data_IF_995081014950
#
_entry.id   IF_995081014950
#
_cell.length_a   1.000
_cell.length_b   1.000
_cell.length_c   1.000
_cell.angle_alpha   90.00
_cell.angle_beta   90.00
_cell.angle_gamma   90.00
#
_symmetry.space_group_name_H-M   'P 1'
#
loop_
_entity.id
_entity.type
_entity.pdbx_description
1 polymer ?
#
# COMPACT_ATOMS: atom_id res chain seq x y z
N UNK A 1 4.40 -20.84 29.38
CA UNK A 1 2.98 -20.29 29.21
C UNK A 1 2.55 -19.91 28.10
N UNK A 2 1.13 -20.46 27.33
CA UNK A 2 0.54 -20.31 26.24
C UNK A 2 0.01 -19.04 26.21
N UNK A 3 0.35 -18.50 25.07
CA UNK A 3 0.50 -17.10 24.74
C UNK A 3 -1.00 -17.07 23.82
N UNK A 4 -2.61 -17.12 23.70
CA UNK A 4 -3.38 -17.27 22.27
C UNK A 4 -3.31 -16.62 21.55
N UNK A 5 -3.70 -17.07 20.50
CA UNK A 5 -3.06 -16.62 19.09
C UNK A 5 -4.05 -15.50 19.60
N UNK A 6 -3.92 -14.54 18.45
CA UNK A 6 -4.52 -13.26 18.08
C UNK A 6 -5.99 -13.41 17.29
N UNK A 7 -6.98 -13.19 17.83
CA UNK A 7 -8.20 -13.74 17.93
C UNK A 7 -8.57 -12.87 16.77
N UNK A 8 -8.71 -13.53 14.97
CA UNK A 8 -8.59 -12.73 14.14
C UNK A 8 -10.19 -12.18 14.47
N UNK A 9 -9.95 -10.77 14.12
CA UNK A 9 -11.33 -9.96 14.67
C UNK A 9 -12.37 -10.77 13.26
N UNK A 10 -13.55 -10.78 13.38
CA UNK A 10 -14.33 -11.29 12.72
C UNK A 10 -15.42 -10.49 11.90
N UNK A 11 -15.07 -8.76 12.09
CA UNK A 11 -15.75 -8.59 11.55
C UNK A 11 -15.41 -8.61 9.87
N UNK A 12 -16.29 -8.77 8.55
CA UNK A 12 -16.11 -8.82 7.88
C UNK A 12 -15.76 -7.46 6.89
N UNK A 13 -14.11 -7.41 6.33
CA UNK A 13 -13.79 -6.17 5.71
C UNK A 13 -12.45 -5.75 6.25
N UNK A 14 -12.08 -6.38 7.53
CA UNK A 14 -10.72 -5.36 7.70
C UNK A 14 -9.58 -6.51 7.79
N UNK A 15 -8.88 -6.38 6.10
CA UNK A 15 -7.90 -7.31 6.12
C UNK A 15 -6.39 -6.05 6.39
N UNK A 16 -6.69 -4.90 6.28
CA UNK A 16 -5.82 -4.19 6.91
C UNK A 16 -4.41 -4.71 7.79
N UNK A 17 -2.92 -4.69 7.61
CA UNK A 17 -1.69 -5.37 7.86
C UNK A 17 -1.72 -4.71 9.31
N UNK A 18 -1.69 -5.30 10.30
CA UNK A 18 -1.22 -5.45 11.90
C UNK A 18 0.00 -4.97 12.06
N UNK A 19 0.82 -6.12 11.79
CA UNK A 19 2.54 -6.05 11.62
C UNK A 19 3.58 -5.89 10.75
N UNK A 20 4.55 -6.73 10.58
CA UNK A 20 6.26 -6.46 10.02
C UNK A 20 5.21 -7.66 8.62
N UNK A 21 4.99 -6.51 7.28
CA UNK A 21 5.08 -7.47 6.07
C UNK A 21 6.29 -7.72 5.48
N UNK A 22 6.66 -8.91 5.28
CA UNK A 22 7.93 -8.76 4.08
C UNK A 22 7.46 -8.35 2.51
N UNK A 23 8.48 -7.41 2.12
CA UNK A 23 8.34 -7.63 0.92
C UNK A 23 9.10 -8.48 0.04
N UNK A 24 7.99 -9.08 -0.37
CA UNK A 24 8.37 -10.42 -1.58
C UNK A 24 8.53 -10.25 -3.22
N UNK A 25 9.17 -11.26 -3.61
CA UNK A 25 9.62 -11.46 -5.16
C UNK A 25 8.86 -12.41 -5.95
N UNK A 26 7.43 -12.07 -5.77
CA UNK A 26 7.04 -13.70 -6.59
C UNK A 26 7.48 -14.39 -7.37
N UNK A 27 7.88 -15.78 -7.33
CA UNK A 27 8.56 -16.45 -8.00
C UNK A 27 9.67 -16.78 -7.36
N UNK A 28 10.49 -16.16 -6.23
CA UNK A 28 11.79 -16.35 -5.87
C UNK A 28 11.64 -17.69 -4.76
N UNK A 29 12.42 -18.13 -5.20
CA UNK A 29 12.01 -20.01 -4.28
C UNK A 29 12.84 -19.75 -2.52
N UNK A 30 13.70 -18.18 -2.43
CA UNK A 30 14.20 -17.86 -1.36
C UNK A 30 12.70 -17.42 -0.38
N UNK A 31 12.02 -16.37 -1.05
CA UNK A 31 11.13 -15.67 -1.03
C UNK A 31 10.21 -16.51 -0.14
N UNK A 32 9.69 -17.42 -0.51
CA UNK A 32 8.31 -18.62 -0.53
C UNK A 32 8.85 -19.65 0.34
N UNK A 33 10.60 -19.84 0.33
CA UNK A 33 11.06 -20.73 1.64
C UNK A 33 10.67 -20.30 2.89
N UNK A 34 11.34 -18.26 2.72
CA UNK A 34 11.39 -17.64 4.11
C UNK A 34 9.84 -17.58 4.56
N UNK A 35 8.89 -17.04 3.53
CA UNK A 35 7.74 -16.32 4.32
C UNK A 35 6.63 -17.02 3.91
N UNK A 36 7.08 -17.47 2.77
CA UNK A 36 5.66 -17.90 1.98
C UNK A 36 4.90 -19.38 2.51
N UNK A 37 5.67 -19.80 3.30
CA UNK A 37 5.00 -21.15 4.35
C UNK A 37 5.37 -21.07 5.71
N UNK A 38 5.42 -19.71 6.31
CA UNK A 38 5.11 -19.03 7.77
C UNK A 38 4.09 -18.73 7.95
N UNK A 39 2.51 -18.90 8.11
CA UNK A 39 1.60 -18.01 8.20
C UNK A 39 1.39 -17.96 9.30
N UNK A 40 2.48 -18.23 10.50
CA UNK A 40 2.63 -17.91 12.01
C UNK A 40 3.35 -17.06 12.36
N UNK A 41 4.67 -16.47 11.80
CA UNK A 41 5.00 -15.41 11.61
C UNK A 41 4.93 -14.21 10.81
N UNK A 42 4.30 -14.37 9.68
CA UNK A 42 4.12 -13.55 8.47
C UNK A 42 2.78 -13.84 8.18
N UNK A 43 1.90 -13.23 8.97
CA UNK A 43 0.40 -13.52 8.22
C UNK A 43 0.01 -13.17 6.95
N UNK A 44 1.09 -11.86 6.64
CA UNK A 44 0.35 -11.29 5.33
C UNK A 44 2.09 -11.01 4.50
N UNK A 45 1.50 -11.27 3.40
CA UNK A 45 3.28 -10.73 2.36
C UNK A 45 2.89 -10.10 1.44
N UNK A 46 4.02 -8.78 1.34
CA UNK A 46 3.18 -7.63 0.13
C UNK A 46 4.44 -8.65 -0.89
N UNK A 47 3.71 -7.70 -2.23
CA UNK A 47 4.22 -7.76 -3.48
C UNK A 47 4.19 -6.34 -4.47
N UNK A 48 5.58 -6.06 -4.71
CA UNK A 48 4.76 -4.98 -5.60
C UNK A 48 4.04 -4.76 -6.92
N UNK A 49 3.37 -3.92 -7.56
CA UNK A 49 2.34 -4.22 -8.66
C UNK A 49 3.03 -4.60 -10.20
N UNK A 50 3.99 -4.11 -10.49
CA UNK A 50 4.44 -4.47 -11.25
C UNK A 50 5.10 -6.23 -11.70
N UNK A 51 5.05 -6.91 -10.30
CA UNK A 51 5.37 -7.97 -10.23
C UNK A 51 4.12 -9.13 -10.14
N UNK A 52 2.94 -8.22 -10.01
CA UNK A 52 1.36 -8.88 -9.83
C UNK A 52 1.29 -9.66 -11.03
N UNK A 53 1.64 -9.77 -12.12
CA UNK A 53 1.66 -10.44 -13.36
C UNK A 53 2.23 -11.82 -12.96
N UNK A 54 2.40 -11.90 -12.34
CA UNK A 54 3.13 -13.52 -11.67
C UNK A 54 2.03 -14.10 -11.21
N UNK A 55 1.16 -13.40 -10.46
CA UNK A 55 -0.10 -14.41 -9.73
C UNK A 55 -1.67 -14.53 -10.97
N UNK A 56 -1.11 -13.49 -11.84
CA UNK A 56 -2.17 -14.07 -12.92
C UNK A 56 -1.61 -15.50 -13.52
N UNK A 57 -0.44 -16.01 -13.67
CA UNK A 57 -0.36 -16.78 -14.92
C UNK A 57 0.39 -17.94 -13.17
N UNK A 58 0.15 -17.80 -12.40
CA UNK A 58 0.29 -19.45 -11.14
C UNK A 58 -0.34 -19.09 -10.11
N UNK A 59 -1.15 -20.14 -9.62
CA UNK A 59 -1.66 -20.10 -8.48
C UNK A 59 -1.38 -19.60 -7.26
N UNK A 60 -2.04 -18.37 -6.32
CA UNK A 60 -1.06 -18.05 -5.62
C UNK A 60 -0.58 -19.22 -4.41
N UNK A 61 -1.20 -20.60 -4.07
CA UNK A 61 -0.54 -21.80 -3.59
C UNK A 61 0.73 -22.15 -3.63
N UNK A 62 1.58 -21.50 -5.13
CA UNK A 62 2.68 -21.73 -5.86
C UNK A 62 3.67 -21.02 -4.67
N UNK A 63 3.46 -19.93 -4.28
CA UNK A 63 4.19 -18.74 -3.87
C UNK A 63 4.10 -18.51 -1.89
N UNK A 64 2.39 -18.68 -1.85
CA UNK A 64 2.22 -18.53 -0.06
C UNK A 64 1.30 -19.07 0.43
N UNK A 65 1.28 -20.05 1.82
CA UNK A 65 0.11 -20.46 1.89
C UNK A 65 -1.11 -19.46 1.69
N UNK A 66 -2.41 -20.32 1.94
CA UNK A 66 -3.70 -19.88 1.81
C UNK A 66 -4.26 -19.19 2.36
N UNK A 67 -3.72 -19.22 4.21
CA UNK A 67 -4.21 -18.46 5.00
C UNK A 67 -3.26 -16.96 4.71
N UNK A 68 -2.22 -17.01 4.58
CA UNK A 68 -2.24 -15.70 4.06
C UNK A 68 -2.95 -14.48 3.35
N UNK A 69 -2.14 -13.13 3.76
CA UNK A 69 -2.86 -12.08 3.03
C UNK A 69 -2.08 -11.76 2.27
N UNK A 70 -2.43 -11.57 0.75
CA UNK A 70 -1.78 -10.96 -0.11
C UNK A 70 -2.00 -9.90 -0.33
N UNK A 71 -1.17 -9.00 -0.34
CA UNK A 71 -1.01 -7.20 -0.32
C UNK A 71 -0.29 -7.27 -1.43
N UNK A 72 -1.09 -6.16 -2.55
CA UNK A 72 0.13 -5.76 -3.25
C UNK A 72 -0.02 -3.98 -3.58
N UNK A 73 1.01 -3.69 -3.67
CA UNK A 73 1.30 -2.43 -3.76
C UNK A 73 1.80 -1.35 -5.03
N UNK A 74 1.19 -0.32 -4.69
CA UNK A 74 1.78 0.78 -6.08
C UNK A 74 3.01 0.98 -5.70
N UNK A 75 3.50 1.51 -4.78
CA UNK A 75 4.55 2.15 -4.10
C UNK A 75 5.70 1.76 -4.93
N UNK A 76 6.25 2.26 -5.98
CA UNK A 76 7.36 1.90 -6.81
C UNK A 76 8.19 2.61 -6.57
N UNK A 77 9.55 2.95 -7.59
CA UNK A 77 10.38 3.80 -8.00
C UNK A 77 10.23 4.62 -9.43
N UNK A 78 9.91 5.65 -9.65
CA UNK A 78 9.55 6.50 -10.50
C UNK A 78 9.24 6.09 -11.79
N UNK A 79 10.54 5.46 -12.06
CA UNK A 79 9.97 4.70 -13.40
C UNK A 79 9.08 3.76 -14.11
N UNK A 80 8.70 2.99 -12.62
CA UNK A 80 7.36 2.41 -12.46
C UNK A 80 5.97 2.94 -12.61
N UNK A 81 6.25 4.50 -12.07
CA UNK A 81 5.17 5.10 -12.26
C UNK A 81 4.83 5.16 -13.72
N UNK A 82 5.82 5.84 -14.80
CA UNK A 82 5.48 6.12 -15.80
C UNK A 82 4.16 5.89 -16.58
N UNK A 83 3.18 6.38 -16.95
CA UNK A 83 2.44 5.76 -17.71
C UNK A 83 1.13 4.41 -16.81
N UNK A 84 1.59 4.62 -15.98
CA UNK A 84 0.54 3.81 -15.14
C UNK A 84 -1.37 4.90 -14.25
N UNK A 85 -2.24 4.34 -15.00
CA UNK A 85 -2.95 4.80 -14.88
C UNK A 85 -3.80 4.02 -14.35
N UNK A 86 -5.40 4.45 -13.37
CA UNK A 86 -6.43 4.12 -12.46
C UNK A 86 -6.89 2.88 -13.92
N UNK A 87 -6.98 2.86 -14.43
CA UNK A 87 -7.49 1.95 -15.24
C UNK A 87 -6.50 0.84 -16.03
N UNK A 88 -5.17 0.94 -15.56
CA UNK A 88 -4.54 -0.25 -15.94
C UNK A 88 -4.24 -0.97 -14.92
N UNK A 89 -4.06 0.23 -13.71
CA UNK A 89 -4.65 -0.75 -12.17
C UNK A 89 -5.97 -1.34 -12.01
N UNK A 90 -6.79 -0.89 -12.18
CA UNK A 90 -8.29 -1.33 -12.13
C UNK A 90 -8.45 -3.25 -13.61
N UNK A 91 -7.58 -2.86 -14.81
CA UNK A 91 -7.24 -3.79 -15.27
C UNK A 91 -6.61 -5.36 -15.01
N UNK A 92 -5.42 -4.96 -14.49
CA UNK A 92 -4.77 -5.71 -13.27
C UNK A 92 -5.38 -6.42 -12.24
N UNK A 93 -6.19 -5.57 -11.02
CA UNK A 93 -6.80 -6.19 -10.26
C UNK A 93 -8.24 -6.91 -10.68
N UNK A 94 -8.92 -6.81 -11.94
CA UNK A 94 -9.71 -7.66 -12.32
C UNK A 94 -8.98 -9.27 -13.28
N UNK A 95 -7.93 -8.99 -13.68
CA UNK A 95 -6.98 -10.41 -13.32
C UNK A 95 -6.94 -10.87 -12.26
N UNK A 96 -6.67 -10.33 -10.99
CA UNK A 96 -6.10 -10.69 -9.91
C UNK A 96 -7.56 -10.52 -8.76
N UNK A 97 -8.99 -10.89 -9.35
CA UNK A 97 -9.99 -10.57 -8.03
C UNK A 97 -9.95 -12.34 -7.99
N UNK A 98 -10.20 -12.39 -6.57
CA UNK A 98 -10.11 -13.48 -5.84
C UNK A 98 -8.45 -13.74 -5.41
N UNK A 99 -7.62 -13.59 -5.99
CA UNK A 99 -6.31 -13.67 -5.19
C UNK A 99 -5.20 -12.72 -4.69
N UNK A 100 -5.81 -11.31 -5.04
CA UNK A 100 -5.42 -10.09 -4.22
C UNK A 100 -6.33 -9.76 -3.12
N UNK A 101 -5.70 -9.89 -1.96
CA UNK A 101 -6.52 -9.20 -0.83
C UNK A 101 -6.98 -7.63 -0.39
N UNK A 102 -5.45 -7.21 -0.70
CA UNK A 102 -5.39 -5.84 -0.16
C UNK A 102 -4.53 -5.36 -1.13
N UNK A 103 -4.74 -3.86 -1.85
CA UNK A 103 -4.14 -2.93 -2.74
C UNK A 103 -4.12 -1.83 -2.31
N UNK A 104 -2.70 -1.05 -2.00
CA UNK A 104 -2.64 0.62 -2.01
C UNK A 104 -2.06 0.88 -3.64
N UNK A 105 -3.07 1.82 -3.61
CA UNK A 105 -3.57 2.34 -5.20
C UNK A 105 -2.57 3.55 -5.32
N UNK A 106 -2.45 4.28 -6.62
CA UNK A 106 -2.62 5.32 -7.18
C UNK A 106 -1.31 6.18 -6.87
N UNK A 107 0.30 5.20 -6.08
CA UNK A 107 1.85 6.20 -6.01
C UNK A 107 1.67 6.81 -7.06
N UNK A 108 2.55 8.39 -6.54
CA UNK A 108 2.82 9.45 -7.49
C UNK A 108 3.93 9.81 -6.86
N UNK A 109 4.80 10.29 -8.16
CA UNK A 109 6.10 10.67 -7.19
C UNK A 109 5.88 12.00 -7.01
N UNK A 110 6.00 11.89 -5.34
CA UNK A 110 5.67 13.53 -5.03
C UNK A 110 6.69 13.37 -3.48
N UNK A 111 7.67 14.05 -3.68
CA UNK A 111 9.01 14.26 -2.96
C UNK A 111 9.63 15.60 -3.10
N UNK A 112 10.15 16.09 -1.84
CA UNK A 112 10.46 17.20 -1.46
C UNK A 112 12.34 17.46 -2.42
N UNK A 113 12.14 18.20 -3.81
CA UNK A 113 13.15 18.01 -4.61
C UNK A 113 12.72 19.58 -4.92
N UNK A 114 14.61 19.55 -5.23
CA UNK A 114 14.50 20.99 -6.30
C UNK A 114 13.92 21.32 -7.30
N UNK A 115 13.48 19.99 -7.81
CA UNK A 115 13.18 19.53 -9.38
C UNK A 115 11.89 20.04 -10.26
N UNK A 116 10.75 19.92 -8.76
CA UNK A 116 9.50 20.05 -8.81
C UNK A 116 8.71 21.50 -8.12
N UNK A 117 8.06 22.79 -9.19
CA UNK A 117 7.88 24.04 -8.14
C UNK A 117 6.34 23.65 -7.48
N UNK A 118 6.12 24.02 -6.69
CA UNK A 118 4.90 24.24 -5.88
C UNK A 118 3.58 23.85 -6.63
N UNK A 119 3.64 24.18 -7.63
CA UNK A 119 2.49 24.06 -8.67
C UNK A 119 2.89 22.79 -9.42
N UNK A 120 3.50 22.29 -9.76
CA UNK A 120 3.89 21.32 -10.25
C UNK A 120 3.60 19.75 -9.22
N UNK A 121 4.21 19.93 -8.18
CA UNK A 121 4.28 19.49 -6.94
C UNK A 121 2.29 19.27 -6.43
N UNK A 122 1.26 20.56 -6.30
CA UNK A 122 0.33 20.32 -6.30
C UNK A 122 -0.64 19.25 -7.27
N UNK A 123 -0.59 19.48 -8.30
CA UNK A 123 -0.48 18.86 -10.03
C UNK A 123 -0.35 17.74 -10.01
N UNK A 124 0.84 16.76 -9.46
CA UNK A 124 0.68 15.62 -9.11
C UNK A 124 0.08 14.64 -7.78
N UNK A 125 0.03 15.66 -6.60
CA UNK A 125 -0.59 15.59 -5.33
C UNK A 125 -2.03 15.50 -5.62
N UNK A 126 -3.20 16.38 -6.53
CA UNK A 126 -3.80 16.24 -7.37
C UNK A 126 -4.27 14.69 -8.11
N UNK A 127 -3.25 14.37 -8.72
CA UNK A 127 -3.37 13.68 -9.79
C UNK A 127 -3.61 12.33 -8.60
N UNK A 128 -2.65 12.29 -7.81
CA UNK A 128 -2.43 10.77 -6.94
C UNK A 128 -3.94 11.06 -6.34
N UNK A 129 -4.90 11.87 -6.06
CA UNK A 129 -6.14 11.83 -5.30
C UNK A 129 -7.44 11.37 -5.80
N UNK A 130 -7.30 12.16 -7.10
CA UNK A 130 -8.29 12.13 -8.15
C UNK A 130 -8.38 10.47 -9.45
N UNK A 131 -6.84 9.95 -9.10
CA UNK A 131 -6.45 8.83 -9.60
C UNK A 131 -6.97 7.42 -9.00
N UNK A 132 -6.76 7.83 -7.10
CA UNK A 132 -7.47 6.74 -6.15
C UNK A 132 -8.78 6.63 -6.48
N UNK A 133 -9.41 7.88 -6.62
CA UNK A 133 -10.67 8.11 -6.22
C UNK A 133 -11.16 7.36 -7.63
N UNK A 134 -10.95 7.19 -8.89
CA UNK A 134 -11.35 6.89 -10.00
C UNK A 134 -11.25 5.62 -9.56
N UNK A 135 -10.03 4.82 -9.25
CA UNK A 135 -9.87 3.56 -9.33
C UNK A 135 -10.94 2.77 -8.21
N UNK A 136 -10.93 3.55 -7.33
CA UNK A 136 -11.75 2.95 -5.92
C UNK A 136 -13.17 3.08 -6.63
N UNK A 137 -13.97 3.67 -7.34
CA UNK A 137 -15.28 3.44 -8.16
C UNK A 137 -15.13 2.43 -9.06
N UNK A 138 -14.22 2.75 -9.50
CA UNK A 138 -14.28 0.99 -10.60
C UNK A 138 -14.23 0.02 -10.14
N UNK A 139 -13.47 -0.07 -8.83
CA UNK A 139 -13.47 -1.17 -8.11
C UNK A 139 -14.81 -1.28 -7.48
N UNK A 140 -15.58 -0.97 -6.69
CA UNK A 140 -16.59 -0.92 -6.21
C UNK A 140 -17.52 -1.42 -7.39
N UNK A 141 -17.80 -0.28 -8.63
CA UNK A 141 -18.64 -0.83 -9.98
C UNK A 141 -18.59 -2.37 -10.68
N UNK A 142 -17.23 -2.88 -10.58
CA UNK A 142 -16.70 -4.08 -11.31
C UNK A 142 -17.29 -5.15 -10.25
N UNK A 143 -17.41 -4.46 -8.78
CA UNK A 143 -17.85 -5.76 -7.62
C UNK A 143 -16.16 -6.46 -7.61
N UNK A 144 -15.16 -6.03 -7.36
CA UNK A 144 -13.70 -6.96 -7.17
C UNK A 144 -14.00 -7.07 -5.41
N UNK A 145 -13.17 -8.30 -4.97
CA UNK A 145 -13.05 -8.61 -3.72
C UNK A 145 -11.48 -8.20 -3.59
N UNK A 146 -11.48 -7.39 -3.44
CA UNK A 146 -10.06 -6.43 -2.75
C UNK A 146 -10.37 -5.50 -2.17
N UNK A 147 -9.27 -5.17 -0.90
CA UNK A 147 -9.72 -4.29 -0.24
C UNK A 147 -8.90 -2.98 -0.64
N UNK A 148 -9.58 -2.06 -0.51
CA UNK A 148 -8.49 -0.88 -1.06
C UNK A 148 -8.16 0.01 0.12
N UNK A 149 -6.87 0.64 0.56
CA UNK A 149 -6.46 1.80 1.30
C UNK A 149 -5.83 2.94 0.78
N UNK A 150 -6.25 3.93 0.96
CA UNK A 150 -5.52 5.45 -0.05
C UNK A 150 -3.64 5.39 0.95
N UNK A 151 -3.49 5.86 -0.08
CA UNK A 151 -2.03 6.57 0.22
C UNK A 151 -2.03 7.77 -0.11
N UNK A 152 -1.40 8.28 1.22
CA UNK A 152 -0.98 9.67 1.70
C UNK A 152 0.17 9.90 0.96
N UNK A 153 0.08 11.21 -0.14
CA UNK A 153 1.31 11.43 -0.33
C UNK A 153 1.94 12.80 0.13
N UNK A 154 2.76 13.14 -0.15
CA UNK A 154 3.29 14.73 0.46
C UNK A 154 4.01 14.28 1.90
N UNK A 155 4.78 15.61 2.25
CA UNK A 155 5.89 15.46 3.59
C UNK A 155 5.23 17.16 4.52
N UNK A 156 4.57 18.00 3.73
CA UNK A 156 3.33 18.65 4.58
C UNK A 156 2.62 19.01 4.68
N UNK A 157 1.98 19.71 6.01
CA UNK A 157 0.21 19.57 6.71
C UNK A 157 -0.50 19.73 5.51
N UNK A 158 -0.15 20.93 4.72
CA UNK A 158 -0.87 21.51 3.85
C UNK A 158 -1.26 20.47 2.36
N UNK A 159 -0.22 19.10 2.11
CA UNK A 159 -0.28 18.12 1.51
C UNK A 159 -1.35 17.29 1.83
N UNK A 160 -0.91 17.20 3.24
CA UNK A 160 -1.96 16.21 4.11
C UNK A 160 -3.55 16.67 3.29
N UNK A 161 -3.58 17.51 3.85
CA UNK A 161 -5.32 18.27 4.17
C UNK A 161 -5.53 18.37 2.39
N UNK A 162 -4.96 17.86 1.22
CA UNK A 162 -5.87 17.48 0.01
C UNK A 162 -5.91 16.11 -0.29
N UNK A 163 -4.98 15.37 0.48
CA UNK A 163 -5.49 13.87 0.56
C UNK A 163 -6.40 13.36 1.79
N UNK A 164 -7.45 14.59 2.41
CA UNK A 164 -8.22 14.13 3.28
C UNK A 164 -9.66 13.38 2.75
N UNK A 165 -10.03 13.65 1.76
CA UNK A 165 -11.25 13.07 1.17
C UNK A 165 -10.97 11.68 0.80
N UNK A 166 -9.52 11.26 0.50
CA UNK A 166 -9.41 9.94 0.30
C UNK A 166 -9.96 9.22 1.26
N UNK A 167 -9.84 9.46 2.82
CA UNK A 167 -10.57 8.38 3.59
C UNK A 167 -11.98 8.44 3.59
N UNK A 168 -12.46 9.49 3.22
CA UNK A 168 -14.11 9.81 3.27
C UNK A 168 -14.77 8.54 2.20
N UNK A 169 -13.84 8.96 1.44
CA UNK A 169 -14.16 8.26 -0.01
C UNK A 169 -13.99 6.60 -0.10
N UNK A 170 -12.77 5.79 0.79
CA UNK A 170 -12.75 5.02 0.85
C UNK A 170 -13.39 4.14 2.18
N UNK A 171 -13.77 5.13 3.08
CA UNK A 171 -14.49 4.76 3.98
C UNK A 171 -13.67 4.50 5.34
N UNK A 172 -12.73 4.59 5.32
CA UNK A 172 -11.67 3.95 6.31
C UNK A 172 -10.82 4.95 6.99
N UNK A 173 -10.23 4.83 8.33
CA UNK A 173 -9.32 5.68 8.68
C UNK A 173 -8.10 4.81 8.97
N UNK A 174 -7.53 4.27 8.32
CA UNK A 174 -6.44 3.06 7.44
C UNK A 174 -5.81 3.60 6.60
N UNK A 175 -4.48 4.17 6.33
CA UNK A 175 -3.82 4.62 4.93
C UNK A 175 -2.19 4.04 4.87
N UNK A 176 -1.70 4.30 3.83
CA UNK A 176 -0.70 3.80 3.61
C UNK A 176 0.33 4.67 3.29
N UNK A 177 1.55 5.17 3.89
CA UNK A 177 2.51 6.14 3.14
C UNK A 177 3.67 5.41 3.07
N UNK A 178 4.70 5.92 1.54
CA UNK A 178 5.69 5.94 1.32
C UNK A 178 6.73 6.31 1.88
N UNK A 179 7.77 5.58 2.53
CA UNK A 179 8.84 5.94 3.77
C UNK A 179 10.25 5.84 2.44
N UNK A 180 10.34 5.06 1.65
CA UNK A 180 10.99 4.02 0.64
C UNK A 180 12.46 5.47 0.02
N UNK A 181 11.93 6.36 0.48
CA UNK A 181 13.29 7.52 -0.40
C UNK A 181 13.16 8.59 1.12
N UNK A 182 12.43 7.89 2.20
CA UNK A 182 13.52 8.98 3.57
C UNK A 182 15.06 8.57 3.77
N UNK A 183 16.14 9.25 4.28
CA UNK A 183 17.12 9.33 4.06
C UNK A 183 17.16 10.20 5.44
N UNK A 184 18.88 10.12 5.93
CA UNK A 184 19.68 10.75 6.79
C UNK A 184 19.27 12.19 6.75
N UNK A 185 18.88 13.07 5.26
CA UNK A 185 18.16 14.19 5.22
C UNK A 185 16.83 14.74 5.37
N UNK A 186 15.70 13.56 5.74
CA UNK A 186 14.68 14.25 5.97
C UNK A 186 14.17 13.14 7.18
N UNK A 187 13.26 14.16 7.90
CA UNK A 187 12.50 13.76 8.83
C UNK A 187 11.39 12.09 8.57
N UNK A 188 11.56 11.30 9.04
CA UNK A 188 10.34 10.61 8.53
C UNK A 188 9.54 10.57 10.01
N UNK A 189 9.69 10.79 10.96
CA UNK A 189 8.86 11.10 12.17
C UNK A 189 8.10 12.07 12.26
N UNK A 190 8.90 13.14 11.76
CA UNK A 190 8.18 14.60 12.03
C UNK A 190 7.22 14.69 11.09
N UNK A 191 7.53 14.15 9.66
CA UNK A 191 6.39 14.17 8.36
C UNK A 191 5.18 12.71 8.79
N UNK A 192 5.29 11.89 10.04
CA UNK A 192 4.24 10.61 10.01
C UNK A 192 3.48 11.39 11.17
N UNK A 193 4.08 12.23 12.49
CA UNK A 193 3.87 13.43 13.45
C UNK A 193 2.52 14.58 12.42
N UNK A 194 3.31 15.39 11.64
CA UNK A 194 2.73 16.09 10.93
C UNK A 194 0.68 15.05 10.18
N UNK A 195 0.90 13.77 9.83
CA UNK A 195 0.41 13.52 8.77
C UNK A 195 -1.06 12.82 10.05
N UNK A 196 -0.32 12.34 11.01
CA UNK A 196 -1.36 12.04 12.46
C UNK A 196 -1.69 13.19 12.46
N UNK A 197 -1.51 14.65 12.73
CA UNK A 197 -2.07 15.72 13.67
C UNK A 197 -3.10 16.17 12.77
N UNK A 198 -2.30 16.13 11.15
CA UNK A 198 -3.49 16.66 10.46
C UNK A 198 -4.76 15.71 10.02
N UNK A 199 -4.20 14.64 9.47
CA UNK A 199 -5.58 13.31 8.98
C UNK A 199 -6.31 12.68 10.45
N UNK A 200 -5.66 12.88 11.40
CA UNK A 200 -5.74 11.74 12.52
C UNK A 200 -6.20 9.93 12.04
N UNK A 201 -5.79 9.21 11.48
CA UNK A 201 -5.65 7.77 11.14
C UNK A 201 -5.98 7.27 12.29
N UNK A 202 -6.26 5.93 12.03
CA UNK A 202 -6.14 4.77 13.01
C UNK A 202 -5.00 4.04 12.97
N UNK A 203 -4.12 3.57 11.61
CA UNK A 203 -3.89 3.22 11.92
C UNK A 203 -2.91 3.63 10.23
N UNK A 204 -1.58 3.54 10.12
CA UNK A 204 -1.03 3.88 8.87
C UNK A 204 0.10 2.67 8.72
N UNK A 205 0.05 2.09 7.56
CA UNK A 205 1.24 1.09 6.68
C UNK A 205 2.63 1.53 6.25
N UNK A 206 3.63 1.78 7.03
CA UNK A 206 4.75 1.92 6.38
C UNK A 206 5.31 1.34 5.21
N UNK A 207 5.39 1.76 4.49
CA UNK A 207 6.20 1.19 3.04
C UNK A 207 7.68 1.76 3.23
N UNK A 208 8.97 0.67 3.58
CA UNK A 208 9.92 1.15 3.14
C UNK A 208 10.80 0.34 4.25
N UNK A 209 11.99 0.86 4.31
CA UNK A 209 13.02 0.52 5.09
C UNK A 209 13.12 0.84 6.54
N UNK A 210 12.52 0.45 7.36
CA UNK A 210 12.64 0.27 9.32
C UNK A 210 13.90 -0.40 9.07
N UNK A 211 14.68 0.46 9.81
CA UNK A 211 16.21 0.43 10.33
C UNK A 211 16.53 0.57 11.82
N UNK A 212 16.82 -0.43 12.41
CA UNK A 212 16.66 -0.19 13.70
C UNK A 212 17.47 1.18 14.59
N UNK A 213 18.25 2.11 13.32
CA UNK A 213 18.36 3.11 13.91
C UNK A 213 17.44 4.23 13.26
N UNK A 214 16.23 3.86 13.10
CA UNK A 214 14.70 4.69 13.35
C UNK A 214 13.60 3.84 14.06
N UNK A 215 14.07 3.24 14.62
CA UNK A 215 13.23 2.90 16.43
C UNK A 215 13.47 3.24 17.40
#
# INVERSE_FOLDING_TARGET
>A
RDTPAPERSDMPGDRFPHEFVPKTKPGASTDRRLFGNNVEEFPALQAPFRRSTWFVNQPREAFMHPDQTLIINSMEQNKFLVGRTPKNEFERLQELDGIVDVYFPGDRWVMDSDDMDRRELLSEIERSVEGQKALYRMVEDGGLDVELYPIIVGWEPWHYEHCRELLEVFGTKSCAFDGTEYNSKFNLWDDLEALVETLGPDRIYLNGRVSHEHL
#
